data_IF_599385327792
#
_entry.id   IF_599385327792
#
_cell.length_a   1.000
_cell.length_b   1.000
_cell.length_c   1.000
_cell.angle_alpha   90.00
_cell.angle_beta   90.00
_cell.angle_gamma   90.00
#
_symmetry.space_group_name_H-M   'P 1'
#
loop_
_entity.id
_entity.type
_entity.pdbx_description
1 polymer ?
#
# COMPACT_ATOMS: atom_id res chain seq x y z
N UNK A 1 -30.27 8.28 12.00
CA UNK A 1 -28.97 9.41 11.38
C UNK A 1 -28.12 8.46 11.16
N UNK A 2 -27.60 8.65 10.00
CA UNK A 2 -26.35 8.10 10.35
C UNK A 2 -25.27 9.12 10.31
N UNK A 3 -23.99 7.99 10.94
CA UNK A 3 -23.21 9.09 11.70
C UNK A 3 -22.30 10.23 10.74
N UNK A 4 -21.46 10.76 11.31
CA UNK A 4 -20.50 11.87 11.18
C UNK A 4 -19.85 10.87 9.87
N UNK A 5 -19.20 10.73 8.70
CA UNK A 5 -18.45 10.29 7.76
C UNK A 5 -17.29 10.83 8.65
N UNK A 6 -15.97 9.64 9.09
CA UNK A 6 -14.51 9.90 9.92
C UNK A 6 -14.08 10.77 8.65
N UNK A 7 -13.12 11.89 9.46
CA UNK A 7 -11.84 12.44 8.65
C UNK A 7 -10.76 11.40 8.60
N UNK A 8 -10.62 11.01 7.31
CA UNK A 8 -9.10 10.26 6.90
C UNK A 8 -7.81 11.16 6.66
N UNK A 9 -6.76 10.42 7.41
CA UNK A 9 -5.84 11.32 7.58
C UNK A 9 -4.51 10.14 7.14
N UNK A 10 -3.88 10.92 6.06
CA UNK A 10 -2.50 10.38 5.74
C UNK A 10 -1.31 11.07 6.72
N UNK A 11 -0.32 9.92 6.48
CA UNK A 11 0.87 10.23 7.75
C UNK A 11 2.18 10.91 6.76
N UNK A 12 2.89 11.52 6.59
CA UNK A 12 4.28 11.02 6.21
C UNK A 12 5.48 11.53 6.96
N UNK A 13 6.05 10.70 7.23
CA UNK A 13 7.12 10.24 8.61
C UNK A 13 8.51 10.34 7.44
N UNK A 14 9.26 11.57 8.29
CA UNK A 14 10.30 12.30 8.03
C UNK A 14 10.96 11.77 5.86
N UNK A 15 9.61 12.68 5.95
CA UNK A 15 9.55 13.01 4.18
C UNK A 15 10.14 11.68 3.46
N UNK A 16 10.01 10.21 4.00
CA UNK A 16 10.59 9.10 3.39
C UNK A 16 9.52 8.02 3.27
N UNK A 17 8.50 8.11 4.65
CA UNK A 17 7.97 7.13 4.29
C UNK A 17 5.92 7.35 4.93
N UNK A 18 5.23 7.10 4.05
CA UNK A 18 3.76 7.63 3.59
C UNK A 18 2.86 6.24 4.06
N UNK A 19 2.38 6.57 4.54
CA UNK A 19 1.29 5.78 5.67
C UNK A 19 -0.75 6.58 4.94
N UNK A 20 -1.12 6.03 3.95
CA UNK A 20 -2.09 6.72 2.81
C UNK A 20 -3.51 6.53 3.90
N UNK A 21 -3.36 5.95 5.11
CA UNK A 21 -4.87 5.40 4.93
C UNK A 21 -5.95 5.20 4.41
N UNK A 22 -7.09 5.42 4.81
CA UNK A 22 -8.31 4.46 4.12
C UNK A 22 -8.15 5.08 2.62
N UNK A 23 -7.29 5.85 2.10
CA UNK A 23 -7.43 6.08 0.91
C UNK A 23 -6.49 6.28 -0.48
N UNK A 24 -7.37 6.47 -1.40
CA UNK A 24 -6.19 6.39 -2.85
C UNK A 24 -5.87 8.32 -3.15
N UNK A 25 -6.49 9.09 -2.26
CA UNK A 25 -6.05 10.37 -2.87
C UNK A 25 -4.36 11.23 -2.10
N UNK A 26 -3.72 10.46 -1.53
CA UNK A 26 -1.97 11.15 -1.27
C UNK A 26 -1.59 11.58 -2.50
N UNK A 27 -1.41 12.96 -2.32
CA UNK A 27 -0.86 13.54 -2.86
C UNK A 27 0.78 14.38 -2.54
N UNK A 28 1.57 13.91 -2.68
CA UNK A 28 2.71 13.97 -2.05
C UNK A 28 4.05 13.37 -3.00
N UNK A 29 4.90 14.55 -3.05
CA UNK A 29 5.66 14.92 -4.26
C UNK A 29 6.65 14.07 -4.43
N UNK A 30 6.80 12.99 -3.67
CA UNK A 30 7.53 11.52 -3.84
C UNK A 30 7.84 11.11 -2.63
N UNK A 31 7.89 9.54 -2.61
CA UNK A 31 8.17 9.02 -1.05
C UNK A 31 8.64 7.33 -1.15
N UNK A 32 9.74 7.71 -0.27
CA UNK A 32 10.79 6.32 -1.08
C UNK A 32 9.69 5.08 -0.34
N UNK A 33 9.02 5.22 0.13
CA UNK A 33 8.63 3.97 0.93
C UNK A 33 6.61 4.27 1.46
N UNK A 34 6.28 3.04 0.52
CA UNK A 34 4.31 3.30 0.75
C UNK A 34 4.15 2.03 1.59
N UNK A 35 3.84 2.56 2.24
CA UNK A 35 2.28 1.44 2.97
C UNK A 35 0.96 1.20 1.97
N UNK A 36 1.11 0.17 1.20
CA UNK A 36 0.27 0.30 -0.14
C UNK A 36 -1.29 -0.64 0.47
N UNK A 37 -2.28 0.21 0.41
CA UNK A 37 -3.41 -0.85 0.86
C UNK A 37 -3.64 -2.19 -0.65
N UNK A 38 -3.76 -3.13 -0.51
CA UNK A 38 -3.44 -4.50 -0.96
C UNK A 38 -5.42 -4.98 -1.45
N UNK A 39 -5.80 -4.61 -0.09
CA UNK A 39 -7.26 -4.95 -0.44
C UNK A 39 -8.15 -4.13 0.33
N UNK A 40 -9.08 -3.38 0.03
CA UNK A 40 -10.43 -2.87 0.78
C UNK A 40 -11.72 -2.91 0.57
N UNK A 41 -12.93 -2.62 0.90
CA UNK A 41 -14.32 -2.47 0.59
C UNK A 41 -14.37 -0.94 0.24
N UNK A 42 -13.41 -0.07 -0.45
CA UNK A 42 -13.32 0.91 -0.87
C UNK A 42 -12.37 1.66 -1.91
N UNK A 43 -11.76 0.63 -2.76
CA UNK A 43 -10.77 0.34 -3.54
C UNK A 43 -10.81 -1.47 -4.53
N UNK A 44 -9.63 -0.78 -5.09
CA UNK A 44 -9.90 -2.09 -6.47
C UNK A 44 -8.01 -3.00 -5.84
N UNK A 45 -7.73 -4.04 -6.58
CA UNK A 45 -6.38 -4.19 -6.31
C UNK A 45 -5.74 -3.33 -8.10
N UNK A 46 -6.06 -2.54 -8.52
CA UNK A 46 -5.70 -2.13 -9.50
C UNK A 46 -5.76 -0.18 -9.43
N UNK A 47 -6.55 -0.14 -8.58
CA UNK A 47 -7.00 1.43 -8.15
C UNK A 47 -4.86 1.22 -7.03
N UNK A 48 -5.08 0.26 -6.18
CA UNK A 48 -3.99 0.26 -5.46
C UNK A 48 -2.96 0.44 -5.99
N UNK A 49 -2.85 -0.61 -7.46
CA UNK A 49 -1.43 -0.42 -8.10
C UNK A 49 -1.15 0.78 -8.70
N UNK A 50 -2.40 1.45 -9.68
CA UNK A 50 -2.39 2.89 -9.73
C UNK A 50 -1.71 4.00 -9.13
N UNK A 51 -2.04 3.55 -7.72
CA UNK A 51 -1.61 4.56 -6.62
C UNK A 51 -0.15 4.34 -6.51
N UNK A 52 0.75 3.43 -6.44
CA UNK A 52 1.68 3.01 -6.46
C UNK A 52 2.62 3.94 -7.53
N UNK A 53 1.97 3.14 -8.78
CA UNK A 53 2.81 3.38 -9.98
C UNK A 53 2.92 5.51 -9.97
N UNK A 54 1.64 5.85 -9.29
CA UNK A 54 1.52 7.30 -9.55
C UNK A 54 2.61 8.33 -8.73
N UNK A 55 2.93 7.36 -7.67
CA UNK A 55 3.55 7.84 -6.70
C UNK A 55 4.84 7.35 -6.57
N UNK A 56 5.34 6.42 -7.46
CA UNK A 56 6.59 5.48 -8.03
C UNK A 56 7.52 5.82 -6.35
N UNK A 57 7.55 4.74 -5.46
CA UNK A 57 8.09 5.07 -4.05
C UNK A 57 9.12 3.67 -4.85
N UNK A 58 10.32 3.72 -3.94
CA UNK A 58 11.24 2.61 -4.08
C UNK A 58 10.66 1.14 -3.27
N UNK A 59 9.86 1.70 -2.35
CA UNK A 59 9.82 0.11 -1.63
C UNK A 59 7.93 0.18 -1.19
N UNK A 60 6.94 -0.81 -1.58
CA UNK A 60 6.03 -1.21 -1.27
C UNK A 60 5.89 -1.86 -0.10
N UNK A 61 5.17 -1.77 0.70
CA UNK A 61 4.78 -2.37 1.40
C UNK A 61 3.28 -2.55 1.69
N UNK A 62 2.38 -4.08 1.80
CA UNK A 62 1.15 -4.13 1.68
C UNK A 62 0.62 -3.99 3.07
N UNK A 63 -0.91 -3.55 2.86
CA UNK A 63 -1.42 -3.10 3.87
C UNK A 63 -2.77 -2.74 3.64
N UNK A 64 -3.61 -3.14 4.99
CA UNK A 64 -5.53 -3.84 4.62
C UNK A 64 -5.71 -5.09 4.11
N UNK A 65 -4.66 -5.79 4.41
CA UNK A 65 -4.77 -7.68 3.61
C UNK A 65 -5.27 -8.47 4.81
N UNK A 66 -5.21 -7.90 5.78
CA UNK A 66 -6.00 -8.76 6.96
C UNK A 66 -7.04 -9.42 6.99
N UNK A 67 -7.87 -8.90 6.15
CA UNK A 67 -9.10 -9.41 5.72
C UNK A 67 -9.20 -11.02 5.30
N UNK A 68 -8.00 -10.79 3.79
CA UNK A 68 -7.68 -11.71 3.32
C UNK A 68 -7.60 -13.28 3.66
N UNK A 69 -8.24 -14.57 2.78
CA UNK A 69 -7.26 -15.81 3.49
C UNK A 69 -6.00 -15.52 2.82
N UNK A 70 -4.50 -16.34 3.61
CA UNK A 70 -3.52 -16.40 3.08
C UNK A 70 -3.48 -17.10 1.58
N UNK A 71 -3.95 -18.01 1.43
CA UNK A 71 -3.78 -18.80 -0.04
C UNK A 71 -4.47 -17.49 -1.27
N UNK A 72 -5.19 -16.90 -1.19
CA UNK A 72 -5.68 -16.02 -1.79
C UNK A 72 -4.83 -15.09 -1.61
N UNK A 73 -4.13 -14.18 -0.79
CA UNK A 73 -3.36 -13.35 -0.81
C UNK A 73 -1.92 -13.53 -1.13
N UNK A 74 -1.36 -14.97 -0.99
CA UNK A 74 0.00 -15.25 -1.47
C UNK A 74 -0.29 -15.38 -3.19
N UNK A 75 -1.90 -15.24 -3.67
CA UNK A 75 -1.51 -16.13 -5.15
C UNK A 75 -1.99 -14.65 -5.54
N UNK A 76 -2.63 -13.77 -5.00
CA UNK A 76 -2.74 -11.97 -5.51
C UNK A 76 -1.75 -11.24 -5.61
N UNK A 77 -0.69 -11.43 -4.44
CA UNK A 77 0.96 -11.13 -4.38
C UNK A 77 1.87 -11.77 -5.42
N UNK A 78 1.62 -12.82 -5.89
CA UNK A 78 2.88 -13.30 -6.70
C UNK A 78 2.34 -13.18 -8.15
N UNK A 79 0.65 -13.10 -8.69
CA UNK A 79 0.33 -12.98 -9.68
C UNK A 79 0.09 -11.79 -9.95
N UNK A 80 -0.24 -10.26 -8.91
CA UNK A 80 -0.65 -9.45 -9.52
C UNK A 80 0.17 -8.22 -8.79
N UNK A 81 0.66 -8.26 -7.55
CA UNK A 81 1.23 -6.63 -6.91
C UNK A 81 2.95 -7.52 -7.66
N UNK A 82 3.37 -8.24 -7.09
CA UNK A 82 4.98 -7.99 -7.47
C UNK A 82 5.33 -8.48 -8.60
N UNK A 83 4.34 -9.01 -10.09
CA UNK A 83 5.11 -8.43 -11.35
C UNK A 83 4.98 -7.05 -11.74
N UNK A 84 3.83 -6.30 -11.45
CA UNK A 84 3.51 -5.14 -11.75
C UNK A 84 4.52 -3.80 -11.28
N UNK A 85 4.26 -4.36 -9.70
CA UNK A 85 5.53 -3.04 -9.14
C UNK A 85 7.07 -3.55 -9.66
N UNK A 86 7.48 -4.66 -9.71
CA UNK A 86 8.59 -4.93 -10.33
C UNK A 86 8.79 -4.42 -11.57
N UNK A 87 7.95 -4.46 -12.61
CA UNK A 87 7.89 -3.78 -14.08
C UNK A 87 7.95 -2.13 -13.97
N UNK A 88 7.24 -1.39 -12.81
CA UNK A 88 7.79 -0.38 -12.69
C UNK A 88 8.99 0.41 -11.89
N UNK A 89 9.74 -1.04 -11.57
CA UNK A 89 10.66 -0.25 -10.63
C UNK A 89 10.56 -0.49 -9.41
N UNK A 90 9.58 -0.86 -8.66
CA UNK A 90 8.93 -0.56 -7.14
C UNK A 90 9.65 -1.80 -6.51
N UNK A 91 10.26 -2.23 -5.41
CA UNK A 91 10.55 -3.63 -4.56
C UNK A 91 9.01 -3.54 -3.61
N UNK A 92 8.06 -4.77 -4.12
CA UNK A 92 6.97 -5.32 -3.27
C UNK A 92 7.81 -5.87 -1.87
N UNK A 93 7.27 -5.83 -0.64
CA UNK A 93 7.97 -6.07 0.25
C UNK A 93 7.00 -6.46 1.44
N UNK A 94 6.53 -7.55 1.18
CA UNK A 94 4.97 -8.24 2.06
C UNK A 94 5.61 -8.61 3.76
N UNK A 95 5.26 -8.03 4.41
CA UNK A 95 6.23 -7.93 6.05
C UNK A 95 5.22 -9.36 6.82
N UNK A 96 5.78 -9.92 7.02
CA UNK A 96 4.89 -10.98 8.42
C UNK A 96 4.70 -9.91 9.68
N UNK A 97 3.76 -10.68 10.82
CA UNK A 97 3.33 -9.84 11.69
C UNK A 97 4.57 -9.95 12.87
N UNK A 98 5.00 -9.02 13.28
CA UNK A 98 6.15 -8.48 13.73
C UNK A 98 7.75 -8.45 13.21
N UNK A 99 7.61 -8.77 11.67
CA UNK A 99 8.74 -8.77 10.93
C UNK A 99 8.88 -7.09 10.94
N UNK A 100 10.16 -6.94 11.78
CA UNK A 100 11.05 -5.39 11.43
C UNK A 100 11.82 -5.12 9.82
N UNK A 101 11.47 -3.77 9.40
CA UNK A 101 12.20 -3.62 8.04
C UNK A 101 13.10 -2.38 8.32
N UNK A 102 14.51 -2.49 8.29
CA UNK A 102 15.12 -1.50 8.31
C UNK A 102 15.56 -0.42 7.02
N UNK A 103 15.06 0.89 7.47
CA UNK A 103 15.10 1.71 5.78
C UNK A 103 16.51 2.00 6.64
N UNK A 104 17.48 1.97 5.61
CA UNK A 104 18.84 2.76 5.79
C UNK A 104 19.18 4.14 5.52
#
# INVERSE_FOLDING_TARGET
MPSAVPLNVAFVVNDRFLHPGDSLQANVNQTEVLCLPTAAPWGTALQFLELAERLRPRIAIPIHDGSMKGFYLERIYELMFAPRLKAAGIEFRPLKPDEPLELG
#
